data_IF_499587703134
#
_entry.id   IF_499587703134
#
_cell.length_a   1.000
_cell.length_b   1.000
_cell.length_c   1.000
_cell.angle_alpha   90.00
_cell.angle_beta   90.00
_cell.angle_gamma   90.00
#
_symmetry.space_group_name_H-M   'P 1'
#
loop_
_entity.id
_entity.type
_entity.pdbx_description
1 polymer ?
#
# COMPACT_ATOMS: atom_id res chain seq x y z
N UNK A 1 13.75 -26.20 -12.68
CA UNK A 1 12.29 -25.93 -13.44
C UNK A 1 12.50 -25.28 -13.33
N UNK A 2 13.03 -24.01 -14.65
CA UNK A 2 12.55 -22.78 -15.06
C UNK A 2 11.41 -22.60 -14.91
N UNK A 3 10.92 -21.64 -13.73
CA UNK A 3 9.58 -21.32 -13.30
C UNK A 3 9.19 -19.85 -14.23
N UNK A 4 9.09 -19.26 -14.76
CA UNK A 4 9.35 -17.99 -15.25
C UNK A 4 7.50 -17.67 -14.78
N UNK A 5 7.06 -17.45 -13.58
CA UNK A 5 5.99 -16.87 -13.34
C UNK A 5 5.78 -15.74 -13.15
N UNK A 6 5.14 -15.12 -14.64
CA UNK A 6 4.20 -13.66 -14.62
C UNK A 6 5.07 -12.85 -13.33
N UNK A 7 5.36 -11.71 -14.09
CA UNK A 7 5.46 -10.48 -14.33
C UNK A 7 3.54 -10.30 -14.15
N UNK A 8 2.77 -10.83 -13.17
CA UNK A 8 1.41 -9.74 -12.58
C UNK A 8 2.24 -8.86 -11.84
N UNK A 9 2.10 -7.61 -12.51
CA UNK A 9 2.28 -6.43 -11.67
C UNK A 9 0.61 -6.17 -11.56
N UNK A 10 -0.14 -7.36 -10.46
CA UNK A 10 -1.20 -6.84 -10.14
C UNK A 10 -0.95 -6.20 -9.10
N UNK A 11 -0.56 -4.88 -9.25
CA UNK A 11 -0.71 -3.80 -7.95
C UNK A 11 -1.96 -4.62 -7.13
N UNK A 12 -1.73 -4.98 -5.82
CA UNK A 12 -2.70 -5.64 -5.38
C UNK A 12 -3.32 -4.35 -4.29
N UNK A 13 -2.84 -3.74 -4.70
CA UNK A 13 -3.21 -1.61 -4.16
C UNK A 13 -3.86 -0.94 -4.96
N UNK A 14 -3.65 -1.08 -6.58
CA UNK A 14 -4.28 -0.80 -8.07
C UNK A 14 -6.17 -0.41 -7.75
N UNK A 15 -6.71 -1.03 -7.07
CA UNK A 15 -8.24 -0.33 -6.63
C UNK A 15 -8.80 -1.00 -5.21
N UNK A 16 -8.13 -0.46 -4.00
CA UNK A 16 -8.30 -0.82 -2.43
C UNK A 16 -8.71 0.88 -2.25
N UNK A 17 -9.46 0.90 -1.70
CA UNK A 17 -9.95 1.93 -1.12
C UNK A 17 -9.32 2.36 -0.21
N UNK A 18 -8.55 2.57 0.23
CA UNK A 18 -7.46 2.74 1.56
C UNK A 18 -8.39 3.21 2.97
N UNK A 19 -7.93 2.33 3.70
CA UNK A 19 -8.41 2.58 4.66
C UNK A 19 -8.13 3.57 5.40
N UNK A 20 -9.59 3.88 6.70
CA UNK A 20 -9.19 5.63 6.87
C UNK A 20 -8.82 5.54 8.29
N UNK A 21 -8.41 4.30 9.06
CA UNK A 21 -8.14 4.32 10.57
C UNK A 21 -6.39 3.88 10.73
N UNK A 22 -5.84 4.05 11.47
CA UNK A 22 -4.24 4.19 11.82
C UNK A 22 -4.24 2.46 12.11
N UNK A 23 -5.08 1.83 12.56
CA UNK A 23 -4.93 0.30 13.01
C UNK A 23 -5.14 -0.79 11.86
N UNK A 24 -6.36 -0.49 11.20
CA UNK A 24 -6.47 -0.95 9.38
C UNK A 24 -5.47 -1.24 8.75
N UNK A 25 -4.50 0.18 8.23
CA UNK A 25 -3.28 0.49 7.47
C UNK A 25 -2.20 -0.08 8.10
N UNK A 26 -1.98 -0.35 9.10
CA UNK A 26 -0.97 -1.38 10.10
C UNK A 26 -1.23 -2.53 9.91
N UNK A 27 -2.44 -2.75 9.97
CA UNK A 27 -2.96 -4.73 9.64
C UNK A 27 -2.36 -4.98 8.24
N UNK A 28 -2.81 -3.89 7.64
CA UNK A 28 -2.82 -4.08 5.91
C UNK A 28 -0.85 -4.06 5.52
N UNK A 29 -0.58 -2.96 5.92
CA UNK A 29 1.09 -3.28 6.14
C UNK A 29 1.84 -4.67 6.79
N UNK A 30 1.28 -5.29 7.74
CA UNK A 30 2.07 -6.22 8.18
C UNK A 30 1.74 -7.42 7.15
N UNK A 31 0.30 -7.33 6.61
CA UNK A 31 -0.14 -8.52 5.82
C UNK A 31 0.63 -8.68 4.29
N UNK A 32 0.85 -7.40 3.76
CA UNK A 32 1.37 -7.27 2.62
C UNK A 32 3.11 -7.67 2.64
N UNK A 33 3.44 -7.08 3.85
CA UNK A 33 4.81 -7.78 4.12
C UNK A 33 5.12 -8.80 4.24
N UNK A 34 4.25 -9.93 5.43
CA UNK A 34 4.38 -11.03 5.49
C UNK A 34 4.51 -11.73 4.37
N UNK A 35 3.68 -11.41 3.18
CA UNK A 35 3.56 -12.01 1.82
C UNK A 35 4.64 -11.56 0.77
N UNK A 36 5.51 -10.90 0.96
CA UNK A 36 6.56 -10.43 0.61
C UNK A 36 7.80 -12.03 0.44
N UNK A 37 8.40 -11.52 -0.99
CA UNK A 37 9.24 -13.42 -0.84
C UNK A 37 10.41 -12.65 -0.84
N UNK A 38 10.81 -11.77 -0.05
CA UNK A 38 12.55 -11.78 -0.29
C UNK A 38 12.39 -10.25 0.42
N UNK A 39 13.09 -9.92 1.44
CA UNK A 39 13.76 -8.41 1.91
C UNK A 39 13.36 -7.33 0.85
N UNK A 40 13.97 -7.79 0.13
CA UNK A 40 13.88 -6.35 -1.34
C UNK A 40 12.28 -5.64 -1.71
N UNK A 41 11.50 -7.27 -2.03
CA UNK A 41 10.36 -7.00 -2.03
C UNK A 41 9.23 -6.47 -1.12
N UNK A 42 9.85 -6.53 -0.02
CA UNK A 42 9.10 -6.26 1.10
C UNK A 42 9.27 -4.63 1.88
N UNK A 43 10.92 -4.83 0.99
CA UNK A 43 11.14 -2.70 1.04
C UNK A 43 10.19 -2.89 0.23
N UNK A 44 10.37 -2.88 -1.16
CA UNK A 44 9.51 -1.57 -2.57
C UNK A 44 8.10 -1.97 -2.39
N UNK A 45 7.59 -2.87 -1.13
CA UNK A 45 6.09 -3.25 -0.65
C UNK A 45 5.71 -1.58 0.41
N UNK A 46 7.21 -2.05 1.64
CA UNK A 46 7.07 -0.91 2.43
C UNK A 46 6.33 0.74 2.29
N UNK A 47 7.39 1.04 0.90
CA UNK A 47 7.95 2.02 0.87
C UNK A 47 6.58 2.73 -0.63
N UNK A 48 6.33 1.78 -0.83
CA UNK A 48 4.82 2.06 -1.24
C UNK A 48 3.78 2.13 -1.05
N UNK A 49 3.70 1.67 -0.07
CA UNK A 49 2.50 1.67 1.11
C UNK A 49 2.74 2.88 1.61
N UNK A 50 3.38 3.67 2.40
CA UNK A 50 4.02 4.49 2.89
C UNK A 50 3.25 6.08 2.26
N UNK A 51 4.01 5.40 0.45
CA UNK A 51 3.59 6.52 -0.65
C UNK A 51 2.00 6.45 -0.30
N UNK A 52 1.49 5.74 0.05
CA UNK A 52 -0.24 5.82 -0.74
C UNK A 52 -0.91 6.10 0.63
N UNK A 53 -0.55 6.18 2.17
CA UNK A 53 -0.73 6.48 3.29
C UNK A 53 -0.97 8.35 3.32
N UNK A 54 1.12 8.56 2.86
CA UNK A 54 0.63 10.23 2.71
C UNK A 54 -0.28 10.48 1.28
N UNK A 55 -0.44 10.22 0.71
CA UNK A 55 -1.57 10.48 -0.61
C UNK A 55 -3.06 10.79 -0.02
N UNK A 56 -2.98 9.50 0.78
CA UNK A 56 -4.64 9.13 1.33
C UNK A 56 -4.86 10.67 2.43
N UNK A 57 -3.66 10.56 3.30
CA UNK A 57 -3.64 11.80 4.62
C UNK A 57 -3.53 13.47 3.76
N UNK A 58 -2.77 13.16 3.07
CA UNK A 58 -2.88 14.73 2.09
C UNK A 58 -4.44 15.26 1.30
N UNK A 59 -4.89 14.37 0.94
CA UNK A 59 -6.52 13.72 0.38
C UNK A 59 -7.40 14.71 0.76
N UNK A 60 -7.08 14.18 2.46
CA UNK A 60 -8.52 14.15 3.41
C UNK A 60 -8.16 15.31 3.73
N UNK A 61 -6.80 15.81 4.13
CA UNK A 61 -6.40 17.32 4.19
C UNK A 61 -6.95 18.44 3.38
N UNK A 62 -6.79 17.82 1.99
CA UNK A 62 -7.04 19.01 1.48
C UNK A 62 -8.96 19.14 1.18
N UNK A 63 -9.65 17.64 1.49
CA UNK A 63 -10.98 17.81 1.49
C UNK A 63 -11.34 18.96 2.51
N UNK A 64 -10.88 18.80 3.66
CA UNK A 64 -11.30 19.26 4.62
C UNK A 64 -11.12 21.37 4.45
N UNK A 65 -9.72 20.85 4.06
CA UNK A 65 -9.63 22.78 3.94
C UNK A 65 -10.33 23.08 2.45
N UNK A 66 -11.16 22.69 1.52
CA UNK A 66 -11.83 23.02 0.31
C UNK A 66 -13.68 23.08 0.88
N UNK A 67 -13.65 22.58 2.21
CA UNK A 67 -14.80 22.99 2.76
C UNK A 67 -14.93 23.73 3.76
N UNK A 68 -13.51 24.50 4.00
CA UNK A 68 -13.91 26.16 4.79
C UNK A 68 -13.81 27.34 4.54
#
# INVERSE_FOLDING_TARGET
>A
RCSKHAAGSEDPLAGKNYPTKGAEWVELFVKEMMNASNMDDAKASASKMLEELEKSICARAKELQNSM
#
